data_IF_804053556135
#
_entry.id   IF_804053556135
#
_cell.length_a   1.000
_cell.length_b   1.000
_cell.length_c   1.000
_cell.angle_alpha   90.00
_cell.angle_beta   90.00
_cell.angle_gamma   90.00
#
_symmetry.space_group_name_H-M   'P 1'
#
loop_
_entity.id
_entity.type
_entity.pdbx_description
1 polymer ?
#
# COMPACT_ATOMS: atom_id res chain seq x y z
N UNK A 1 -1.47 -1.00 -10.53
CA UNK A 1 -0.86 -1.09 -9.56
C UNK A 1 -0.66 -2.32 -9.24
N UNK A 2 0.57 -2.85 -9.38
CA UNK A 2 1.33 -4.42 -8.74
C UNK A 2 1.74 -4.12 -7.50
N UNK A 3 1.68 -5.46 -6.24
CA UNK A 3 1.85 -5.39 -5.29
C UNK A 3 2.47 -7.07 -4.71
N UNK A 4 3.44 -7.46 -3.74
CA UNK A 4 3.20 -8.50 -3.28
C UNK A 4 2.54 -9.03 -1.85
N UNK A 5 2.01 -9.80 -1.95
CA UNK A 5 0.96 -10.01 -0.56
C UNK A 5 1.31 -9.74 1.02
N UNK A 6 2.65 -9.56 1.16
CA UNK A 6 3.20 -8.73 1.98
C UNK A 6 2.59 -7.42 2.35
N UNK A 7 2.04 -6.79 1.93
CA UNK A 7 1.82 -5.40 1.39
C UNK A 7 0.24 -5.64 2.26
N UNK A 8 -0.50 -6.63 2.23
CA UNK A 8 -1.55 -6.46 2.93
C UNK A 8 -2.04 -7.92 3.80
N UNK A 9 -1.38 -8.95 3.32
CA UNK A 9 -1.08 -9.93 4.75
C UNK A 9 -0.55 -9.66 5.94
N UNK A 10 -1.34 -9.20 6.95
CA UNK A 10 -1.31 -8.89 8.68
C UNK A 10 -1.51 -9.97 9.62
N UNK A 11 -0.59 -11.05 9.94
CA UNK A 11 -1.24 -11.72 10.53
C UNK A 11 -2.46 -11.66 11.75
N UNK A 12 -2.96 -10.79 12.03
CA UNK A 12 -3.84 -10.21 12.99
C UNK A 12 -4.67 -9.29 12.33
N UNK A 13 -4.58 -8.62 10.35
CA UNK A 13 -5.25 -7.52 10.34
C UNK A 13 -5.66 -8.82 9.04
N UNK A 14 -7.33 -8.25 9.27
CA UNK A 14 -7.95 -8.89 7.51
C UNK A 14 -7.51 -8.30 6.63
N UNK A 15 -7.68 -8.66 5.55
CA UNK A 15 -7.16 -8.59 3.86
C UNK A 15 -7.68 -7.49 3.45
N UNK A 16 -9.35 -7.70 4.00
CA UNK A 16 -10.07 -6.97 3.70
C UNK A 16 -10.10 -5.44 3.69
N UNK A 17 -9.25 -5.45 5.38
CA UNK A 17 -8.70 -4.40 5.77
C UNK A 17 -7.97 -3.78 5.31
N UNK A 18 -6.61 -4.15 5.27
CA UNK A 18 -5.72 -3.82 4.24
C UNK A 18 -6.13 -2.80 3.02
N UNK A 19 -6.97 -4.01 2.09
CA UNK A 19 -7.34 -3.63 0.77
C UNK A 19 -8.42 -2.25 0.94
N UNK A 20 -9.28 -2.11 2.10
CA UNK A 20 -9.78 -0.70 1.98
C UNK A 20 -9.20 0.27 2.39
N UNK A 21 -8.11 0.02 3.39
CA UNK A 21 -6.92 1.16 3.38
C UNK A 21 -6.23 1.67 2.27
N UNK A 22 -5.80 0.36 1.04
CA UNK A 22 -4.82 0.92 -0.11
C UNK A 22 -5.90 1.43 -0.41
N UNK A 23 -7.34 1.20 -0.90
CA UNK A 23 -8.16 1.39 -2.55
C UNK A 23 -7.99 3.06 -1.58
N UNK A 24 -8.18 3.30 -0.23
CA UNK A 24 -8.83 4.81 0.47
C UNK A 24 -7.82 6.01 0.14
N UNK A 25 -6.09 5.35 0.27
CA UNK A 25 -4.96 6.00 0.13
C UNK A 25 -5.30 6.55 -1.28
N UNK A 26 -5.33 5.67 -2.53
CA UNK A 26 -5.54 5.58 -3.65
C UNK A 26 -6.01 6.57 -3.75
N UNK A 27 -7.31 6.70 -3.50
CA UNK A 27 -8.60 7.32 -3.61
C UNK A 27 -8.52 9.10 -3.20
N UNK A 28 -7.65 8.74 -2.12
CA UNK A 28 -7.14 10.73 -1.83
C UNK A 28 -6.26 10.93 -2.13
N UNK A 29 -5.04 9.99 -2.98
CA UNK A 29 -3.81 10.59 -3.55
C UNK A 29 -4.05 10.31 -5.11
N UNK A 30 -4.89 9.79 -5.85
CA UNK A 30 -4.66 9.41 -7.17
C UNK A 30 -4.24 10.95 -7.78
N UNK A 31 -4.50 12.12 -7.21
CA UNK A 31 -3.64 13.53 -8.31
C UNK A 31 -2.14 13.61 -7.86
N UNK A 32 -1.38 12.68 -6.86
CA UNK A 32 -0.06 13.33 -6.41
C UNK A 32 0.56 11.84 -7.60
N UNK A 33 1.66 12.97 -8.07
CA UNK A 33 3.04 11.87 -9.50
C UNK A 33 3.27 10.24 -8.74
N UNK A 34 3.81 9.47 -9.66
CA UNK A 34 3.91 7.96 -8.76
C UNK A 34 4.53 8.11 -7.42
N UNK A 35 6.14 8.53 -7.78
CA UNK A 35 6.60 8.43 -6.64
C UNK A 35 5.93 8.74 -5.54
N UNK A 36 5.45 10.05 -5.38
CA UNK A 36 4.86 10.63 -4.09
C UNK A 36 3.62 9.94 -3.71
N UNK A 37 2.97 8.90 -4.71
CA UNK A 37 1.99 8.01 -4.18
C UNK A 37 2.24 6.82 -3.87
N UNK A 38 3.54 6.16 -4.30
CA UNK A 38 4.19 5.31 -3.73
C UNK A 38 4.67 5.15 -2.13
N UNK A 39 5.36 6.43 -2.02
CA UNK A 39 5.77 6.98 -0.96
C UNK A 39 4.39 7.22 0.44
N UNK A 40 3.81 7.86 -0.16
CA UNK A 40 2.60 8.18 0.59
C UNK A 40 1.58 6.31 1.17
N UNK A 41 1.73 5.86 0.20
CA UNK A 41 0.66 4.54 -0.07
C UNK A 41 1.91 3.43 1.13
N UNK A 42 3.17 3.57 1.02
CA UNK A 42 3.82 2.95 2.39
C UNK A 42 3.45 3.57 3.62
N UNK A 43 3.56 4.53 3.94
CA UNK A 43 3.24 5.53 5.43
C UNK A 43 2.24 4.86 5.73
N UNK A 44 1.07 5.34 5.17
CA UNK A 44 0.08 4.68 5.15
C UNK A 44 -0.77 3.60 5.38
N UNK A 45 0.02 2.71 4.68
CA UNK A 45 -0.11 0.79 4.96
C UNK A 45 0.76 0.63 6.19
N UNK A 46 1.33 1.93 7.39
CA UNK A 46 2.35 1.55 8.28
C UNK A 46 3.60 0.15 7.97
N UNK A 47 3.79 0.49 6.87
CA UNK A 47 4.83 -0.82 6.44
C UNK A 47 6.14 -0.68 6.52
N UNK A 48 6.76 0.98 7.02
CA UNK A 48 7.73 1.28 7.75
C UNK A 48 8.02 0.12 8.93
N UNK A 49 6.69 0.08 9.71
CA UNK A 49 7.59 -0.11 10.90
C UNK A 49 7.73 -2.12 11.11
N UNK A 50 7.93 -2.57 10.01
CA UNK A 50 8.33 -3.93 9.93
C UNK A 50 7.15 -4.88 9.41
N UNK A 51 6.66 -5.07 8.39
CA UNK A 51 5.89 -6.19 8.21
C UNK A 51 6.55 -7.37 8.13
N UNK A 52 6.02 -8.36 8.54
CA UNK A 52 6.58 -9.69 8.88
C UNK A 52 7.41 -10.51 7.81
N UNK A 53 6.88 -9.87 6.18
CA UNK A 53 7.20 -10.10 5.00
C UNK A 53 7.88 -9.50 3.90
N UNK A 54 8.55 -10.26 2.80
CA UNK A 54 9.26 -8.76 1.85
C UNK A 54 7.94 -8.07 1.25
N UNK A 55 7.71 -6.48 1.37
CA UNK A 55 7.21 -5.56 0.53
C UNK A 55 7.36 -5.09 -0.97
N UNK A 56 7.21 -5.38 -2.04
CA UNK A 56 7.28 -4.99 -3.28
C UNK A 56 6.25 -3.61 -3.73
N UNK A 57 6.09 -3.20 -4.49
CA UNK A 57 5.26 -2.03 -4.95
C UNK A 57 5.09 -1.06 -5.93
N UNK A 58 4.45 -1.54 -6.80
CA UNK A 58 5.05 -1.09 -8.62
C UNK A 58 3.63 -0.01 -8.62
N UNK A 59 3.78 1.49 -9.22
CA UNK A 59 2.50 2.10 -9.41
C UNK A 59 2.71 2.53 -11.19
N UNK A 60 1.68 2.47 -11.75
CA UNK A 60 2.08 2.68 -13.24
C UNK A 60 1.19 3.87 -13.43
N UNK A 61 1.30 5.05 -14.21
CA UNK A 61 0.31 5.70 -14.63
C UNK A 61 0.72 5.98 -15.73
N UNK A 62 -1.26 5.82 -16.92
CA UNK A 62 -1.11 5.92 -17.98
C UNK A 62 -1.48 7.01 -18.58
#
# INVERSE_FOLDING_TARGET
MLYTDGLIERRDEDIDAGLARLTTALAQDSALDPDRLADALLVRLDVASGAPDDIALIVIRL
#
